data_IF_282424962541
#
_entry.id   IF_282424962541
#
_cell.length_a   1.000
_cell.length_b   1.000
_cell.length_c   1.000
_cell.angle_alpha   90.00
_cell.angle_beta   90.00
_cell.angle_gamma   90.00
#
_symmetry.space_group_name_H-M   'P 1'
#
loop_
_entity.id
_entity.type
_entity.pdbx_description
1 polymer ?
#
# COMPACT_ATOMS: atom_id res chain seq x y z
N UNK A 1 11.86 30.83 -15.79
CA UNK A 1 10.74 29.98 -16.54
C UNK A 1 11.60 28.80 -17.24
N UNK A 2 11.67 27.79 -16.47
CA UNK A 2 12.12 26.87 -16.92
C UNK A 2 11.64 25.79 -17.52
N UNK A 3 11.80 25.84 -18.98
CA UNK A 3 11.74 24.85 -19.92
C UNK A 3 11.82 23.64 -20.28
N UNK A 4 10.83 22.89 -20.13
CA UNK A 4 10.45 21.55 -19.43
C UNK A 4 11.26 20.61 -21.07
N UNK A 5 11.99 21.17 -21.67
CA UNK A 5 12.70 20.50 -23.20
C UNK A 5 14.30 19.91 -23.22
N UNK A 6 14.91 20.28 -21.57
CA UNK A 6 16.12 20.12 -21.41
C UNK A 6 15.60 19.00 -20.00
N UNK A 7 15.94 18.28 -20.05
CA UNK A 7 16.04 17.39 -18.63
C UNK A 7 17.46 17.49 -18.02
N UNK A 8 17.17 17.53 -17.04
CA UNK A 8 18.56 17.93 -16.20
C UNK A 8 18.78 16.43 -15.19
N UNK A 9 19.81 15.78 -15.51
CA UNK A 9 20.13 15.14 -13.92
C UNK A 9 20.60 15.66 -13.01
N UNK A 10 19.69 15.64 -11.69
CA UNK A 10 19.88 16.10 -10.18
C UNK A 10 20.42 15.22 -9.70
N UNK A 11 20.55 13.72 -9.49
CA UNK A 11 20.78 13.10 -8.84
C UNK A 11 20.51 11.67 -8.87
N UNK A 12 21.44 10.71 -8.00
CA UNK A 12 21.50 9.12 -7.96
C UNK A 12 21.22 9.29 -6.49
N UNK A 13 20.61 8.17 -5.74
CA UNK A 13 20.66 7.95 -4.46
C UNK A 13 22.16 7.56 -3.82
N UNK A 14 22.38 8.48 -2.74
CA UNK A 14 23.67 8.65 -2.20
C UNK A 14 23.87 10.32 -2.07
N UNK A 15 23.20 11.09 -2.95
CA UNK A 15 23.89 12.09 -2.98
C UNK A 15 24.59 12.53 -4.48
N UNK A 16 25.73 13.69 -4.07
CA UNK A 16 26.96 14.25 -5.25
C UNK A 16 27.50 13.16 -5.49
N UNK A 17 27.56 12.55 -3.94
CA UNK A 17 28.98 11.13 -4.07
C UNK A 17 28.16 9.86 -4.39
N UNK A 18 28.95 8.88 -4.93
CA UNK A 18 28.56 7.33 -4.34
C UNK A 18 27.95 6.88 -3.34
N UNK A 19 26.94 6.01 -3.49
CA UNK A 19 25.87 5.23 -2.37
C UNK A 19 27.26 4.51 -1.45
N UNK A 20 27.44 4.65 -0.34
CA UNK A 20 28.86 3.90 0.06
C UNK A 20 28.26 2.30 0.02
N UNK A 21 28.76 1.47 0.40
CA UNK A 21 28.44 0.30 0.34
C UNK A 21 27.68 -0.41 2.12
N UNK A 22 28.40 0.98 2.52
CA UNK A 22 27.04 0.63 4.51
C UNK A 22 25.79 1.22 4.03
N UNK A 23 25.71 2.39 3.33
CA UNK A 23 24.57 2.92 3.15
C UNK A 23 23.54 1.81 1.63
N UNK A 24 24.33 1.27 0.99
CA UNK A 24 23.62 0.69 0.57
C UNK A 24 23.42 -0.88 0.56
N UNK A 25 23.55 -1.35 1.43
CA UNK A 25 23.83 -2.89 2.28
C UNK A 25 22.45 -3.20 2.03
N UNK A 26 21.40 -3.01 1.96
CA UNK A 26 20.20 -3.28 2.32
C UNK A 26 19.26 -2.92 1.04
N UNK A 27 20.12 -2.25 0.58
CA UNK A 27 18.88 -2.34 -0.99
C UNK A 27 19.31 -3.22 -2.32
N UNK A 28 18.18 -3.63 -2.38
CA UNK A 28 17.30 -4.63 -3.55
C UNK A 28 17.63 -4.25 -4.98
N UNK A 29 16.67 -4.64 -5.74
CA UNK A 29 16.16 -4.40 -6.45
C UNK A 29 15.10 -3.50 -6.58
N UNK A 30 15.35 -2.49 -7.45
CA UNK A 30 14.26 -1.30 -7.47
C UNK A 30 13.09 -1.02 -7.47
N UNK A 31 11.98 -2.09 -7.53
CA UNK A 31 10.97 -2.42 -7.15
C UNK A 31 10.02 -1.68 -6.44
N UNK A 32 10.21 -0.90 -5.49
CA UNK A 32 9.85 0.23 -4.25
C UNK A 32 9.44 1.50 -5.69
N UNK A 33 8.18 1.69 -5.74
CA UNK A 33 8.20 3.04 -6.43
C UNK A 33 8.88 4.19 -4.88
N UNK A 34 9.44 5.23 -5.54
CA UNK A 34 9.24 5.99 -4.53
C UNK A 34 8.21 6.67 -4.33
N UNK A 35 7.82 7.37 -3.01
CA UNK A 35 6.25 8.27 -2.83
C UNK A 35 6.80 9.27 -2.39
N UNK A 36 6.95 10.72 -2.84
CA UNK A 36 7.29 12.18 -2.70
C UNK A 36 6.35 12.77 -1.41
N UNK A 37 7.01 13.65 -0.95
CA UNK A 37 6.01 14.07 0.59
C UNK A 37 6.59 15.59 0.99
N UNK A 38 6.30 16.06 1.82
CA UNK A 38 6.50 17.00 2.25
C UNK A 38 6.97 16.77 4.37
N UNK A 39 8.12 16.65 4.43
CA UNK A 39 8.48 16.78 6.16
C UNK A 39 8.80 17.96 7.02
N UNK A 40 8.22 18.12 7.96
CA UNK A 40 9.11 19.01 8.97
C UNK A 40 10.18 18.50 10.05
N UNK A 41 11.13 19.50 9.97
CA UNK A 41 12.69 19.25 10.48
C UNK A 41 13.12 20.27 11.56
N UNK A 42 13.02 20.23 12.53
CA UNK A 42 13.11 20.40 13.48
C UNK A 42 12.59 22.58 13.01
N UNK A 43 11.32 22.42 12.45
CA UNK A 43 10.31 23.37 12.16
C UNK A 43 10.49 23.82 11.05
N UNK A 44 11.23 23.32 9.95
CA UNK A 44 11.92 23.36 8.64
C UNK A 44 10.84 22.65 7.84
N UNK A 45 10.26 23.44 6.48
CA UNK A 45 9.40 22.47 5.67
C UNK A 45 11.18 21.68 5.03
N UNK A 46 10.48 20.02 4.20
CA UNK A 46 11.53 19.26 3.55
C UNK A 46 10.31 18.40 2.60
N UNK A 47 11.31 18.63 1.04
CA UNK A 47 10.99 17.90 0.43
C UNK A 47 11.80 16.63 0.19
N UNK A 48 10.99 15.35 0.56
CA UNK A 48 11.69 13.59 0.78
C UNK A 48 10.66 12.99 -0.35
N UNK A 49 11.17 11.57 -0.73
CA UNK A 49 11.18 10.72 -1.16
C UNK A 49 11.04 9.30 0.55
N UNK A 50 10.10 8.86 -0.10
CA UNK A 50 10.03 7.17 0.99
C UNK A 50 9.98 5.99 0.30
N UNK A 51 11.09 5.10 0.36
CA UNK A 51 11.16 4.30 -0.59
C UNK A 51 11.64 3.46 0.41
N UNK A 52 10.86 1.84 -0.01
CA UNK A 52 11.35 0.62 0.37
C UNK A 52 12.87 0.15 -0.13
N UNK A 53 13.27 -0.43 0.71
CA UNK A 53 14.59 -0.90 -0.49
C UNK A 53 14.75 -2.19 -1.14
N UNK A 54 13.28 -2.07 -1.67
CA UNK A 54 13.20 -3.19 -2.84
C UNK A 54 13.51 -4.83 -2.53
N UNK A 55 13.39 -5.38 -3.93
CA UNK A 55 13.11 -6.64 -3.57
C UNK A 55 14.48 -7.68 -3.34
N UNK A 56 14.54 -8.43 -3.01
CA UNK A 56 15.69 -9.73 -2.44
C UNK A 56 14.61 -10.86 -2.40
N UNK A 57 15.18 -11.85 -2.98
CA UNK A 57 13.58 -13.32 -2.81
C UNK A 57 14.25 -13.70 -1.72
N UNK A 58 15.41 -14.02 -0.80
CA UNK A 58 15.90 -14.51 0.18
C UNK A 58 15.14 -13.06 1.40
N UNK A 59 14.32 -14.54 2.42
CA UNK A 59 14.12 -13.87 4.31
C UNK A 59 15.42 -14.06 4.84
N UNK A 60 15.08 -13.35 5.98
CA UNK A 60 15.96 -13.17 7.02
C UNK A 60 15.37 -14.46 8.57
N UNK A 61 13.89 -14.63 8.28
CA UNK A 61 13.36 -15.59 9.36
C UNK A 61 14.15 -16.55 9.64
N UNK A 62 14.59 -17.51 8.72
CA UNK A 62 14.83 -18.70 8.72
C UNK A 62 16.38 -18.22 8.97
N UNK A 63 16.70 -18.93 10.00
CA UNK A 63 18.34 -19.50 11.09
C UNK A 63 19.44 -19.51 10.14
N UNK A 64 20.00 -18.72 9.72
CA UNK A 64 20.73 -18.93 8.38
C UNK A 64 21.52 -17.73 8.48
N UNK A 65 22.66 -17.80 7.05
CA UNK A 65 22.55 -15.97 6.28
C UNK A 65 21.81 -15.28 6.18
N UNK A 66 21.31 -14.38 6.78
CA UNK A 66 20.27 -13.03 6.35
C UNK A 66 20.87 -12.23 5.38
N UNK A 67 20.79 -12.21 3.86
CA UNK A 67 20.60 -11.65 3.05
C UNK A 67 20.21 -10.44 3.45
N UNK A 68 20.62 -9.17 3.81
CA UNK A 68 19.66 -7.77 3.97
C UNK A 68 19.56 -6.54 3.22
N UNK A 69 19.47 -7.51 1.36
CA UNK A 69 18.88 -6.48 0.45
C UNK A 69 17.17 -6.51 0.40
N UNK A 70 16.51 -5.79 0.32
CA UNK A 70 15.68 -5.36 -0.05
C UNK A 70 15.09 -5.14 1.75
N UNK A 71 15.65 -5.28 2.85
CA UNK A 71 14.94 -4.93 3.98
C UNK A 71 15.39 -4.02 4.66
N UNK A 72 14.73 -2.77 4.41
CA UNK A 72 14.90 -1.32 4.52
C UNK A 72 13.98 -0.52 4.40
N UNK A 73 13.85 1.00 4.98
CA UNK A 73 13.19 1.91 4.60
C UNK A 73 13.59 3.06 4.52
N UNK A 74 13.86 3.89 3.30
CA UNK A 74 14.87 5.15 3.32
C UNK A 74 14.12 6.17 3.32
N UNK A 75 14.33 7.23 4.02
CA UNK A 75 13.78 8.91 3.35
C UNK A 75 14.95 9.29 2.75
N UNK A 76 14.59 9.88 2.01
CA UNK A 76 15.70 10.69 0.81
C UNK A 76 15.27 12.29 0.81
N UNK A 77 16.68 13.33 0.63
CA UNK A 77 16.00 14.35 0.13
C UNK A 77 16.02 13.99 -1.10
N UNK A 78 14.91 15.11 -1.50
CA UNK A 78 14.90 15.16 -2.89
C UNK A 78 15.46 16.10 -4.07
N UNK A 79 16.07 16.89 -3.27
CA UNK A 79 16.66 18.09 -3.88
C UNK A 79 18.06 17.58 -4.05
N UNK A 80 18.89 16.56 -3.66
CA UNK A 80 20.28 16.39 -3.63
C UNK A 80 20.64 14.69 -3.69
N UNK A 81 19.81 14.16 -3.14
CA UNK A 81 19.46 12.49 -3.16
C UNK A 81 20.02 12.25 -2.05
N UNK A 82 20.46 12.57 -0.72
CA UNK A 82 20.94 12.18 0.52
C UNK A 82 19.74 11.62 0.56
N UNK A 83 20.73 10.48 2.02
CA UNK A 83 19.99 9.61 2.80
C UNK A 83 19.67 10.33 3.81
N UNK A 84 18.35 11.12 4.39
CA UNK A 84 18.50 11.53 5.47
C UNK A 84 18.19 10.84 6.84
N UNK A 85 17.33 9.31 6.30
CA UNK A 85 17.24 8.36 7.75
C UNK A 85 16.60 7.19 6.59
N UNK A 86 16.99 6.06 7.87
CA UNK A 86 16.79 4.91 7.37
C UNK A 86 16.55 4.07 8.35
N UNK A 87 15.66 3.07 8.39
CA UNK A 87 15.45 2.22 9.14
C UNK A 87 15.69 0.65 8.11
N UNK A 88 16.43 -0.31 9.12
CA UNK A 88 16.71 -1.85 8.71
C UNK A 88 16.64 -2.81 9.14
N UNK A 89 16.72 -4.02 8.60
CA UNK A 89 16.95 -5.29 9.48
C UNK A 89 17.97 -5.33 10.71
N UNK A 90 19.63 -4.41 10.13
CA UNK A 90 20.79 -4.61 10.81
C UNK A 90 21.51 -3.53 10.25
N UNK A 91 22.84 -3.39 10.60
CA UNK A 91 23.75 -2.25 10.63
C UNK A 91 24.59 -1.62 11.33
N UNK A 92 25.53 -0.67 10.93
CA UNK A 92 26.54 -0.11 11.45
C UNK A 92 25.92 1.34 12.38
N UNK A 93 24.89 1.69 11.25
CA UNK A 93 24.85 3.52 11.68
C UNK A 93 22.54 3.27 10.72
N UNK A 94 22.27 4.21 11.35
CA UNK A 94 20.54 4.43 11.10
C UNK A 94 19.90 3.64 12.44
N UNK A 95 18.13 3.40 12.30
CA UNK A 95 17.53 2.51 13.35
C UNK A 95 17.37 1.13 13.03
N UNK A 96 17.66 0.60 13.34
CA UNK A 96 17.59 -1.06 13.30
C UNK A 96 16.67 -1.73 13.91
N UNK A 97 15.91 -3.01 13.44
CA UNK A 97 14.65 -3.87 14.05
C UNK A 97 14.94 -5.25 12.85
N UNK A 98 15.67 -6.24 14.25
CA UNK A 98 15.96 -7.87 13.47
C UNK A 98 14.86 -8.52 13.33
N UNK A 99 13.45 -7.85 13.19
CA UNK A 99 12.52 -8.34 12.70
C UNK A 99 11.76 -8.14 11.32
N UNK A 100 13.05 -7.11 10.84
CA UNK A 100 12.38 -6.84 9.47
C UNK A 100 12.92 -7.75 8.37
N UNK A 101 12.53 -8.86 8.00
CA UNK A 101 13.30 -9.93 7.75
C UNK A 101 12.58 -9.98 6.61
N UNK A 102 11.83 -9.19 5.78
CA UNK A 102 11.16 -9.70 4.68
C UNK A 102 11.41 -8.25 3.66
N UNK A 103 11.44 -8.50 2.52
CA UNK A 103 11.67 -7.42 1.90
C UNK A 103 10.56 -6.16 1.39
N UNK A 104 10.74 -4.91 1.29
CA UNK A 104 9.80 -3.94 1.50
C UNK A 104 9.74 -3.47 0.01
N UNK A 105 8.57 -4.45 -1.05
CA UNK A 105 8.84 -4.34 -2.28
C UNK A 105 8.30 -3.21 -2.88
N UNK A 106 6.92 -3.09 -1.94
CA UNK A 106 5.89 -2.28 -2.82
C UNK A 106 5.97 -0.45 -2.56
N UNK A 107 5.45 0.13 -2.67
CA UNK A 107 5.24 0.93 -2.43
C UNK A 107 4.67 1.96 -1.02
N UNK A 108 5.36 2.98 -0.71
CA UNK A 108 4.91 3.57 1.00
C UNK A 108 3.50 4.36 0.59
N UNK A 109 2.32 3.89 1.42
CA UNK A 109 1.33 5.01 1.86
C UNK A 109 1.89 6.13 2.94
N UNK A 110 1.66 7.53 2.29
CA UNK A 110 1.83 8.40 2.96
C UNK A 110 0.92 9.46 3.77
N UNK A 111 0.75 9.85 4.91
CA UNK A 111 -0.21 10.05 5.55
C UNK A 111 0.20 11.20 6.82
N UNK A 112 -0.86 12.51 6.31
CA UNK A 112 -0.68 13.15 7.33
C UNK A 112 -1.98 12.99 7.97
N UNK A 113 -1.61 13.51 9.63
CA UNK A 113 -2.55 12.38 10.34
C UNK A 113 -3.11 13.47 10.99
N UNK A 114 -2.60 15.29 10.97
CA UNK A 114 -3.09 16.40 12.07
C UNK A 114 -3.37 17.43 10.95
N UNK A 115 -3.47 17.08 9.57
CA UNK A 115 -3.96 17.89 8.42
C UNK A 115 -3.02 19.26 8.72
N UNK A 116 -1.66 19.16 8.54
CA UNK A 116 -0.93 20.51 8.56
C UNK A 116 -0.43 20.33 7.24
N UNK A 117 -0.68 19.88 6.05
CA UNK A 117 0.56 19.70 4.86
C UNK A 117 1.82 19.01 4.52
N UNK A 118 2.15 18.20 5.95
CA UNK A 118 3.07 17.43 6.34
C UNK A 118 2.83 15.81 6.57
N UNK A 119 4.02 14.93 5.87
CA UNK A 119 3.15 13.55 6.48
C UNK A 119 3.89 13.70 7.44
N UNK A 120 3.13 12.65 8.29
CA UNK A 120 3.46 12.10 9.63
C UNK A 120 3.66 10.80 10.27
N UNK A 121 3.13 9.97 8.49
CA UNK A 121 3.02 8.77 9.20
C UNK A 121 3.17 8.01 7.76
N UNK A 122 3.89 7.26 7.56
CA UNK A 122 4.08 5.99 6.23
C UNK A 122 3.89 4.63 6.79
N UNK A 123 3.16 3.52 5.77
CA UNK A 123 3.14 2.23 5.87
C UNK A 123 3.63 1.75 4.96
N UNK A 124 3.61 0.75 4.89
CA UNK A 124 4.70 -0.54 4.01
C UNK A 124 4.27 -1.85 4.10
N UNK A 125 3.35 -2.46 3.19
CA UNK A 125 3.91 -3.97 3.17
C UNK A 125 4.77 -4.48 2.94
N UNK A 126 5.03 -5.64 3.28
CA UNK A 126 6.51 -6.38 3.69
C UNK A 126 6.10 -7.75 2.49
N UNK A 127 7.26 -8.37 2.26
CA UNK A 127 6.70 -10.01 1.26
C UNK A 127 6.37 -10.84 2.17
N UNK A 128 6.65 -10.61 3.53
CA UNK A 128 5.94 -11.42 4.94
C UNK A 128 4.88 -11.89 4.89
N UNK A 129 4.20 -10.70 4.36
CA UNK A 129 2.17 -10.38 4.25
C UNK A 129 2.32 -9.02 5.95
N UNK A 130 3.77 -8.55 6.37
CA UNK A 130 3.40 -7.73 7.58
C UNK A 130 3.54 -6.71 6.73
N UNK A 131 3.24 -5.55 7.69
CA UNK A 131 2.66 -4.16 7.57
C UNK A 131 3.93 -2.81 8.47
N UNK A 132 4.88 -2.40 7.95
CA UNK A 132 5.53 -1.80 8.56
C UNK A 132 4.94 -0.06 8.68
N UNK A 133 5.47 0.18 9.90
CA UNK A 133 5.21 1.94 9.84
C UNK A 133 6.07 2.48 10.19
N UNK A 134 6.06 4.00 10.13
CA UNK A 134 7.21 4.96 9.89
C UNK A 134 6.76 5.94 10.32
N UNK A 135 6.89 6.39 11.77
CA UNK A 135 6.67 8.06 11.97
C UNK A 135 7.38 8.87 11.83
N UNK A 136 6.59 10.33 11.49
CA UNK A 136 7.36 11.33 11.43
C UNK A 136 7.13 12.65 12.30
N UNK A 137 7.86 13.73 12.45
CA UNK A 137 7.26 15.28 13.28
C UNK A 137 5.56 15.00 12.58
N UNK A 138 5.25 15.25 13.73
CA UNK A 138 3.81 16.11 14.24
C UNK A 138 3.61 17.65 13.87
N UNK A 139 2.80 18.51 13.47
CA UNK A 139 3.13 19.50 13.34
C UNK A 139 3.24 20.35 14.52
N UNK A 140 2.66 20.06 15.94
CA UNK A 140 2.94 20.55 17.06
C UNK A 140 3.70 20.58 17.93
N UNK A 141 4.82 19.19 16.78
CA UNK A 141 6.36 18.99 17.61
C UNK A 141 7.51 19.69 17.82
N UNK A 142 7.28 20.82 18.55
CA UNK A 142 8.46 21.65 18.44
C UNK A 142 9.46 20.99 18.83
N UNK A 143 10.53 21.08 17.62
CA UNK A 143 12.14 20.76 18.21
C UNK A 143 12.26 19.35 16.95
N UNK A 144 11.44 18.60 17.03
CA UNK A 144 11.05 17.76 16.37
C UNK A 144 12.02 17.44 15.03
N UNK A 145 12.62 16.37 14.95
CA UNK A 145 13.90 16.76 13.88
C UNK A 145 14.28 14.65 13.58
N UNK A 146 15.12 14.49 12.81
CA UNK A 146 15.49 12.91 12.34
C UNK A 146 15.54 12.09 13.62
N UNK A 147 15.76 12.79 14.70
CA UNK A 147 16.24 11.72 15.62
C UNK A 147 14.98 11.53 16.41
N UNK A 148 13.81 11.67 16.22
CA UNK A 148 13.00 11.70 16.70
C UNK A 148 12.03 10.72 15.73
N UNK A 149 12.37 10.53 14.52
CA UNK A 149 11.75 9.50 13.91
C UNK A 149 12.06 8.20 14.26
N UNK A 150 10.99 7.24 14.12
CA UNK A 150 11.02 5.93 14.65
C UNK A 150 10.21 5.16 13.63
N UNK A 151 9.82 3.92 13.77
CA UNK A 151 9.51 2.94 13.04
C UNK A 151 9.24 1.78 13.80
N UNK A 152 8.53 0.56 13.36
CA UNK A 152 8.04 -0.78 13.65
C UNK A 152 7.13 -1.46 13.10
N UNK A 153 6.48 -2.31 13.43
CA UNK A 153 5.43 -3.06 12.98
C UNK A 153 4.38 -2.61 13.11
N UNK A 154 3.36 -2.56 12.22
CA UNK A 154 2.04 -2.18 12.56
C UNK A 154 0.72 -3.78 12.44
N UNK A 155 1.20 -4.32 11.66
CA UNK A 155 0.68 -5.85 11.30
C UNK A 155 2.04 -6.61 11.36
N UNK A 156 1.72 -7.91 11.99
CA UNK A 156 1.90 -9.30 12.03
C UNK A 156 1.07 -10.21 11.78
N UNK A 157 1.87 -10.79 10.52
CA UNK A 157 1.21 -12.30 10.02
C UNK A 157 1.31 -13.51 10.54
N UNK A 158 1.98 -13.45 11.31
CA UNK A 158 1.99 -14.32 12.61
C UNK A 158 2.79 -15.90 11.88
N UNK A 159 4.05 -15.18 10.77
CA UNK A 159 4.40 -16.45 9.98
C UNK A 159 3.45 -17.10 9.04
N UNK A 160 2.24 -16.60 8.70
CA UNK A 160 1.39 -16.88 7.56
C UNK A 160 1.95 -16.41 6.53
N UNK A 161 3.47 -16.52 5.86
CA UNK A 161 3.80 -15.67 4.49
C UNK A 161 2.90 -15.55 3.93
N UNK A 162 1.96 -14.21 3.06
CA UNK A 162 1.50 -13.72 2.03
C UNK A 162 2.26 -12.41 1.63
N UNK A 163 2.46 -12.45 0.53
CA UNK A 163 3.10 -11.20 0.09
C UNK A 163 2.34 -9.60 -0.19
N UNK A 164 2.84 -9.11 0.16
CA UNK A 164 1.88 -7.79 -0.09
C UNK A 164 3.21 -6.66 -0.86
N UNK A 165 2.98 -6.84 -2.15
CA UNK A 165 3.19 -5.64 -3.24
C UNK A 165 2.40 -4.54 -3.23
N UNK A 166 1.18 -4.17 -2.80
CA UNK A 166 0.77 -3.14 -3.64
C UNK A 166 0.72 -1.72 -2.36
N UNK A 167 0.85 -0.50 -2.58
CA UNK A 167 0.63 0.16 -1.66
C UNK A 167 -0.72 0.34 -0.87
N UNK A 168 -0.91 0.11 0.53
CA UNK A 168 -1.89 -0.07 1.85
C UNK A 168 -2.30 1.70 1.07
N UNK A 169 -3.90 1.43 1.52
CA UNK A 169 -4.54 2.74 1.55
C UNK A 169 -5.01 2.74 2.84
N UNK A 170 -5.05 4.60 3.20
CA UNK A 170 -5.50 5.10 4.38
C UNK A 170 -6.15 5.82 4.13
N UNK A 171 -7.20 6.06 5.04
CA UNK A 171 -8.57 6.42 4.67
C UNK A 171 -9.10 7.37 6.61
N UNK A 172 -9.56 8.33 6.85
CA UNK A 172 -10.04 8.34 8.25
C UNK A 172 -11.74 8.82 8.08
N UNK A 173 -12.30 7.79 9.27
CA UNK A 173 -13.23 7.73 9.81
C UNK A 173 -13.86 9.36 9.92
N UNK A 174 -15.12 9.36 10.29
CA UNK A 174 -16.02 10.38 10.95
C UNK A 174 -15.95 10.50 12.14
N UNK A 175 -15.75 9.52 13.08
CA UNK A 175 -15.06 9.34 14.78
C UNK A 175 -13.46 10.12 14.49
N UNK A 176 -12.54 10.18 13.74
CA UNK A 176 -10.97 10.63 13.65
C UNK A 176 -10.39 8.99 13.71
N UNK A 177 -10.90 7.73 13.55
CA UNK A 177 -10.26 6.72 13.49
C UNK A 177 -9.42 6.44 11.91
N UNK A 178 -8.09 6.35 12.47
CA UNK A 178 -7.43 5.85 11.10
C UNK A 178 -7.30 4.55 10.36
N UNK A 179 -8.18 4.18 9.26
CA UNK A 179 -7.68 3.03 8.53
C UNK A 179 -7.07 2.71 7.62
N UNK A 180 -6.40 1.60 7.93
CA UNK A 180 -5.14 1.07 6.80
C UNK A 180 -5.80 -0.68 6.44
N UNK A 181 -5.70 -0.06 4.91
CA UNK A 181 -6.03 -1.04 3.91
C UNK A 181 -5.26 -1.78 3.48
N UNK A 182 -4.97 -3.29 3.64
CA UNK A 182 -3.81 -3.64 2.36
C UNK A 182 -4.56 -5.12 2.08
N UNK A 183 -4.41 -5.51 0.90
CA UNK A 183 -4.72 -7.20 0.73
C UNK A 183 -3.12 -7.41 0.12
N UNK A 184 -3.72 -9.10 0.75
CA UNK A 184 -2.46 -10.38 -0.07
C UNK A 184 -2.20 -10.86 -1.11
N UNK A 185 -0.83 -10.87 -2.07
CA UNK A 185 -1.02 -11.93 -3.26
C UNK A 185 0.08 -11.58 -3.54
N UNK A 186 0.49 -13.03 -4.32
CA UNK A 186 1.95 -12.93 -4.66
C UNK A 186 1.69 -12.25 -6.27
N UNK A 187 2.21 -11.03 -6.49
CA UNK A 187 2.64 -10.57 -8.21
C UNK A 187 3.60 -11.37 -8.82
N UNK A 188 4.70 -12.04 -7.95
CA UNK A 188 5.14 -12.79 -8.93
C UNK A 188 5.14 -14.27 -9.44
N UNK A 189 4.23 -14.92 -8.68
CA UNK A 189 3.40 -16.00 -8.96
C UNK A 189 2.07 -15.79 -8.88
N UNK A 190 1.28 -14.83 -9.53
CA UNK A 190 -0.20 -15.02 -10.00
C UNK A 190 -1.44 -16.28 -10.04
N UNK A 191 -0.64 -16.85 -10.47
CA UNK A 191 -1.31 -18.16 -10.88
C UNK A 191 -1.34 -19.79 -9.72
N UNK A 192 -0.79 -19.29 -9.25
CA UNK A 192 -1.06 -20.04 -8.17
C UNK A 192 -2.07 -20.29 -7.06
N UNK A 193 -2.67 -21.28 -7.61
CA UNK A 193 -4.15 -21.60 -6.71
C UNK A 193 -4.53 -22.30 -5.55
N UNK A 194 -3.44 -22.15 -4.71
CA UNK A 194 -3.43 -22.70 -3.04
C UNK A 194 -3.14 -22.06 -1.94
N UNK A 195 -3.28 -20.78 -2.00
CA UNK A 195 -3.20 -19.58 -1.45
C UNK A 195 -4.73 -18.97 -0.82
N UNK A 196 -4.67 -19.22 0.81
CA UNK A 196 -5.73 -18.11 1.00
C UNK A 196 -5.56 -16.88 1.40
N UNK A 197 -5.75 -15.74 0.14
CA UNK A 197 -5.32 -14.91 0.53
C UNK A 197 -6.50 -13.60 1.24
N UNK A 198 -5.85 -12.54 1.63
CA UNK A 198 -7.12 -11.74 2.38
C UNK A 198 -7.02 -10.26 1.96
N UNK A 199 -7.86 -9.61 2.07
CA UNK A 199 -8.14 -8.03 2.50
C UNK A 199 -8.83 -7.86 3.92
N UNK A 200 -7.34 -7.01 4.11
CA UNK A 200 -7.76 -6.23 5.59
C UNK A 200 -8.36 -4.53 5.50
N UNK A 201 -8.33 -4.12 7.25
CA UNK A 201 -8.83 -2.97 7.34
C UNK A 201 -8.40 -2.95 8.60
N UNK A 202 -7.19 -2.53 9.16
CA UNK A 202 -7.22 -2.45 10.19
C UNK A 202 -6.79 -0.60 10.92
N UNK A 203 -7.89 -0.70 12.15
CA UNK A 203 -7.36 0.91 12.58
C UNK A 203 -6.17 1.25 13.27
N UNK A 204 -5.64 2.71 12.93
CA UNK A 204 -4.45 2.69 13.56
C UNK A 204 -4.29 3.93 14.24
N UNK A 205 -4.93 3.95 15.33
CA UNK A 205 -5.33 5.41 16.36
C UNK A 205 -4.20 5.91 17.12
N UNK A 206 -3.10 4.92 17.70
CA UNK A 206 -2.29 5.15 18.91
C UNK A 206 -1.08 5.47 17.60
N UNK A 207 -0.71 4.93 16.83
CA UNK A 207 0.71 4.90 15.98
C UNK A 207 1.89 4.24 16.62
N UNK A 208 1.40 3.49 17.56
CA UNK A 208 2.26 2.44 18.59
C UNK A 208 1.87 1.26 18.55
N UNK A 209 0.63 0.72 18.66
CA UNK A 209 0.53 -0.57 18.75
C UNK A 209 0.65 -1.86 17.15
N UNK A 210 1.09 -2.45 17.82
CA UNK A 210 1.22 -3.78 16.67
C UNK A 210 -0.15 -4.87 16.48
N UNK A 211 -0.99 -5.00 15.47
CA UNK A 211 -1.64 -5.51 15.13
C UNK A 211 -1.43 -7.04 14.72
N UNK A 212 -2.31 -8.26 15.21
CA UNK A 212 -2.24 -9.60 14.16
C UNK A 212 -3.81 -9.76 14.00
N UNK A 213 -3.81 -11.47 12.93
CA UNK A 213 -5.27 -11.40 12.66
C UNK A 213 -6.31 -11.64 14.32
N UNK A 214 -5.88 -12.02 15.46
CA UNK A 214 -6.43 -12.50 16.16
C UNK A 214 -6.81 -11.06 17.24
N UNK A 215 -6.58 -10.16 16.44
CA UNK A 215 -7.11 -8.56 16.91
C UNK A 215 -7.98 -7.84 15.77
N UNK A 216 -8.80 -9.18 15.07
CA UNK A 216 -9.25 -8.34 14.16
C UNK A 216 -10.77 -9.47 13.65
N UNK A 217 -11.94 -9.13 13.22
CA UNK A 217 -13.14 -9.48 13.22
C UNK A 217 -12.62 -10.38 12.20
N UNK A 218 -13.03 -11.87 11.69
CA UNK A 218 -13.34 -12.40 10.44
C UNK A 218 -14.37 -12.07 10.08
N UNK A 219 -14.89 -11.20 8.82
CA UNK A 219 -16.28 -10.75 8.30
C UNK A 219 -16.44 -11.60 7.15
N UNK A 220 -15.56 -12.50 6.78
CA UNK A 220 -15.76 -13.67 5.37
C UNK A 220 -17.69 -13.57 4.75
N UNK A 221 -18.14 -14.14 5.91
CA UNK A 221 -19.74 -14.04 6.05
C UNK A 221 -20.71 -13.07 6.67
N UNK A 222 -20.03 -11.79 7.34
CA UNK A 222 -20.82 -11.06 7.89
C UNK A 222 -20.14 -9.35 7.85
N UNK A 223 -20.28 -9.00 8.24
CA UNK A 223 -20.13 -7.71 8.82
C UNK A 223 -19.70 -7.26 10.09
N UNK A 224 -18.15 -6.27 9.55
CA UNK A 224 -17.85 -5.66 11.12
C UNK A 224 -19.15 -4.85 12.07
N UNK A 225 -18.51 -4.91 13.38
CA UNK A 225 -19.58 -4.65 14.48
C UNK A 225 -18.98 -3.42 15.53
N UNK A 226 -17.54 -3.18 14.95
CA UNK A 226 -17.24 -2.02 15.82
C UNK A 226 -16.43 -1.79 16.87
N UNK A 227 -16.44 -3.61 17.39
CA UNK A 227 -15.83 -3.88 18.97
C UNK A 227 -14.10 -4.26 18.63
N UNK A 228 -13.76 -4.82 17.86
CA UNK A 228 -12.38 -5.20 17.23
C UNK A 228 -11.37 -4.23 16.41
N UNK A 229 -10.22 -4.44 17.03
CA UNK A 229 -8.87 -3.27 15.83
C UNK A 229 -9.30 -3.05 14.44
N UNK A 230 -10.34 -4.00 14.00
CA UNK A 230 -10.61 -3.84 12.68
C UNK A 230 -11.78 -5.25 12.02
N UNK A 231 -11.21 -5.32 10.87
CA UNK A 231 -11.62 -6.80 10.03
C UNK A 231 -10.42 -7.15 8.71
N UNK A 232 -11.04 -8.45 8.48
CA UNK A 232 -10.40 -9.38 7.42
C UNK A 232 -11.72 -10.11 7.19
N UNK A 233 -11.18 -10.01 5.30
CA UNK A 233 -12.16 -10.77 4.47
C UNK A 233 -11.54 -11.66 3.78
N UNK A 234 -11.50 -13.01 3.96
CA UNK A 234 -10.48 -14.32 3.52
C UNK A 234 -11.29 -14.02 2.02
N UNK A 235 -10.31 -14.29 1.19
CA UNK A 235 -10.68 -13.98 -0.68
C UNK A 235 -11.17 -15.56 -0.81
N UNK A 236 -12.18 -15.95 -1.45
CA UNK A 236 -13.18 -16.91 -2.40
C UNK A 236 -11.96 -17.99 -2.98
N UNK A 237 -12.05 -19.09 -3.18
CA UNK A 237 -11.97 -20.27 -4.01
C UNK A 237 -10.40 -20.15 -3.76
N UNK A 238 -9.69 -21.02 -4.90
CA UNK A 238 -8.62 -21.63 -5.15
C UNK A 238 -7.81 -20.42 -5.75
N UNK A 239 -6.98 -19.22 -4.52
CA UNK A 239 -5.82 -18.42 -5.03
C UNK A 239 -6.29 -17.04 -5.31
N UNK A 240 -7.24 -16.82 -5.04
CA UNK A 240 -8.23 -15.30 -5.32
C UNK A 240 -7.36 -14.29 -4.66
N UNK A 241 -6.57 -13.52 -5.39
CA UNK A 241 -5.18 -12.37 -5.02
C UNK A 241 -5.96 -10.82 -5.13
N UNK A 242 -5.00 -10.14 -4.36
CA UNK A 242 -4.92 -9.02 -5.18
C UNK A 242 -3.46 -8.18 -5.10
N UNK A 243 -3.81 -7.81 -6.67
CA UNK A 243 -2.42 -7.96 -7.23
C UNK A 243 -2.25 -6.09 -7.55
N UNK A 244 -3.19 -4.84 -7.20
CA UNK A 244 -3.51 -3.92 -7.55
C UNK A 244 -3.43 -2.82 -6.52
N UNK A 245 -3.24 -2.09 -6.36
CA UNK A 245 -3.42 -0.79 -4.96
C UNK A 245 -5.17 -0.62 -5.05
N UNK A 246 -5.44 -0.88 -3.36
CA UNK A 246 -6.94 -0.81 -3.16
C UNK A 246 -6.93 0.81 -3.26
N UNK A 247 -8.27 1.22 -3.22
CA UNK A 247 -8.53 2.73 -3.22
C UNK A 247 -10.26 3.12 -2.22
N UNK A 248 -9.57 4.18 -1.96
CA UNK A 248 -11.18 4.41 -1.10
C UNK A 248 -11.57 5.60 -1.30
N UNK A 249 -12.98 5.80 -1.29
CA UNK A 249 -13.77 6.74 -2.08
C UNK A 249 -15.41 6.94 -1.86
N UNK A 250 -15.80 8.00 -1.10
CA UNK A 250 -17.17 8.31 -0.69
C UNK A 250 -17.14 7.12 0.32
N UNK A 251 -17.07 6.75 1.21
CA UNK A 251 -17.11 5.90 2.39
C UNK A 251 -17.09 4.21 1.89
N UNK A 252 -16.53 3.74 0.21
CA UNK A 252 -16.34 2.64 -0.63
C UNK A 252 -15.17 2.52 -0.13
N UNK A 253 -14.44 1.29 -0.08
CA UNK A 253 -13.28 0.56 -0.54
C UNK A 253 -13.54 -0.17 -1.86
N UNK A 254 -12.76 0.10 -2.45
CA UNK A 254 -12.49 -0.73 -4.31
C UNK A 254 -11.57 -1.25 -4.43
N UNK A 255 -11.33 -2.33 -4.48
CA UNK A 255 -10.33 -3.28 -5.10
C UNK A 255 -10.95 -3.97 -5.93
N UNK A 256 -9.67 -4.42 -6.92
CA UNK A 256 -9.41 -5.81 -7.51
C UNK A 256 -8.76 -7.19 -7.18
N UNK A 257 -9.42 -7.95 -7.73
CA UNK A 257 -9.37 -9.47 -7.34
C UNK A 257 -8.69 -10.05 -8.65
N UNK A 258 -7.84 -11.04 -8.56
CA UNK A 258 -7.41 -11.87 -9.69
C UNK A 258 -7.80 -13.05 -8.95
N UNK A 259 -8.72 -13.90 -9.88
CA UNK A 259 -8.95 -15.40 -9.52
C UNK A 259 -8.38 -16.33 -10.92
N UNK A 260 -6.93 -17.09 -10.18
CA UNK A 260 -6.52 -17.81 -11.08
C UNK A 260 -7.56 -19.06 -11.93
N UNK A 261 -7.40 -19.44 -13.22
CA UNK A 261 -7.46 -20.13 -14.04
C UNK A 261 -7.59 -21.40 -12.93
N UNK A 262 -8.82 -22.02 -13.56
CA UNK A 262 -8.46 -23.71 -12.92
C UNK A 262 -7.69 -24.91 -14.08
N UNK A 263 -6.78 -25.19 -13.70
CA UNK A 263 -6.59 -26.43 -14.91
C UNK A 263 -7.48 -27.34 -15.48
N UNK A 264 -8.79 -27.28 -15.10
CA UNK A 264 -9.99 -28.39 -15.68
C UNK A 264 -10.64 -27.62 -16.49
N UNK A 265 -10.76 -26.26 -16.57
CA UNK A 265 -11.80 -25.24 -17.70
C UNK A 265 -11.10 -24.58 -18.58
N UNK A 266 -10.55 -24.97 -19.69
CA UNK A 266 -10.13 -24.23 -20.93
C UNK A 266 -10.88 -23.15 -21.12
N UNK A 267 -12.23 -22.43 -20.83
CA UNK A 267 -13.01 -21.22 -21.15
C UNK A 267 -12.60 -20.42 -20.13
N UNK A 268 -11.83 -20.78 -18.84
CA UNK A 268 -10.83 -19.93 -17.70
C UNK A 268 -9.85 -19.44 -18.08
N UNK A 269 -9.00 -19.88 -19.02
CA UNK A 269 -7.57 -19.57 -20.03
C UNK A 269 -7.03 -18.08 -19.16
N UNK A 270 -7.52 -17.43 -19.27
CA UNK A 270 -7.19 -16.04 -18.43
C UNK A 270 -7.12 -15.77 -17.18
N UNK A 271 -8.09 -16.55 -16.25
CA UNK A 271 -8.41 -15.83 -15.09
C UNK A 271 -9.72 -15.20 -15.36
N UNK A 272 -10.36 -14.68 -14.26
CA UNK A 272 -11.03 -14.09 -13.81
C UNK A 272 -10.73 -12.60 -12.68
N UNK A 273 -11.33 -11.36 -13.38
CA UNK A 273 -11.18 -10.73 -12.52
C UNK A 273 -12.44 -10.10 -11.93
N UNK A 274 -12.02 -9.36 -10.66
CA UNK A 274 -13.80 -8.74 -9.99
C UNK A 274 -13.45 -7.68 -9.40
N UNK A 275 -13.97 -6.96 -9.45
CA UNK A 275 -14.25 -5.51 -8.61
C UNK A 275 -15.01 -5.37 -7.67
N UNK A 276 -14.43 -5.02 -5.97
CA UNK A 276 -14.87 -5.57 -4.84
C UNK A 276 -15.48 -3.62 -5.01
N UNK A 277 -16.30 -3.65 -4.02
CA UNK A 277 -16.87 -2.34 -3.66
C UNK A 277 -17.71 -2.56 -1.89
N UNK A 278 -16.90 -2.14 -0.82
CA UNK A 278 -17.14 -2.60 0.06
C UNK A 278 -17.47 -1.40 1.32
N UNK A 279 -18.32 -1.23 2.18
CA UNK A 279 -18.05 -0.18 3.13
C UNK A 279 -16.63 0.12 3.90
N UNK A 280 -16.03 1.19 4.43
CA UNK A 280 -14.96 1.08 4.15
C UNK A 280 -14.47 0.80 5.73
N UNK A 281 -15.96 0.91 6.67
CA UNK A 281 -15.77 0.29 7.89
C UNK A 281 -16.98 -0.90 8.25
N UNK A 282 -17.26 -1.08 7.41
CA UNK A 282 -18.11 -2.29 8.20
C UNK A 282 -17.76 -4.04 7.13
N UNK A 283 -17.07 -3.05 5.90
CA UNK A 283 -16.87 -4.54 5.33
C UNK A 283 -18.42 -4.60 4.32
N UNK A 284 -19.63 -4.36 4.72
CA UNK A 284 -20.73 -4.30 3.88
C UNK A 284 -20.78 -4.28 2.35
N UNK A 285 -21.58 -4.93 1.39
CA UNK A 285 -21.44 -4.64 0.44
C UNK A 285 -21.95 -3.85 -0.44
N UNK A 286 -21.64 -3.18 -1.28
CA UNK A 286 -21.94 -1.78 -1.69
C UNK A 286 -22.97 -1.81 -3.16
N UNK A 287 -22.60 -3.18 -4.11
CA UNK A 287 -23.26 -3.86 -5.53
C UNK A 287 -24.98 -3.65 -5.25
N UNK A 288 -25.63 -4.02 -5.82
CA UNK A 288 -27.44 -4.61 -5.62
C UNK A 288 -27.35 -5.28 -4.80
N UNK A 289 -28.05 -5.71 -4.14
CA UNK A 289 -28.63 -6.71 -3.07
C UNK A 289 -27.54 -6.68 -2.40
N UNK A 290 -26.55 -5.90 -1.76
CA UNK A 290 -25.79 -6.26 -1.03
C UNK A 290 -24.51 -6.74 -1.21
N UNK A 291 -24.54 -7.28 -2.59
CA UNK A 291 -23.03 -8.26 -2.99
C UNK A 291 -21.64 -7.28 -3.01
N UNK A 292 -20.53 -7.65 -2.49
CA UNK A 292 -19.78 -6.95 -2.36
C UNK A 292 -18.45 -6.94 -3.67
N UNK A 293 -18.85 -7.69 -4.76
CA UNK A 293 -18.17 -8.00 -5.81
C UNK A 293 -19.20 -8.17 -7.10
N UNK A 294 -18.53 -8.03 -8.11
CA UNK A 294 -18.56 -7.97 -9.24
C UNK A 294 -17.61 -8.58 -10.42
N UNK A 295 -18.08 -9.13 -10.90
CA UNK A 295 -17.16 -9.94 -12.29
C UNK A 295 -16.71 -8.89 -13.73
N UNK A 296 -15.58 -8.34 -13.98
CA UNK A 296 -14.90 -7.11 -14.85
C UNK A 296 -14.37 -7.78 -15.95
N UNK A 297 -14.30 -9.38 -15.78
CA UNK A 297 -13.93 -9.49 -17.29
C UNK A 297 -13.09 -10.69 -17.18
N UNK A 298 -12.09 -11.01 -17.48
CA UNK A 298 -10.65 -12.33 -17.49
C UNK A 298 -9.41 -11.44 -17.47
N UNK A 299 -8.33 -11.93 -17.15
CA UNK A 299 -7.33 -11.68 -16.99
C UNK A 299 -7.12 -10.63 -15.54
N UNK A 300 -5.49 -10.58 -15.49
CA UNK A 300 -5.03 -9.50 -14.03
C UNK A 300 -5.94 -8.16 -14.00
N UNK A 301 -6.37 -7.60 -12.98
CA UNK A 301 -7.15 -6.41 -13.11
C UNK A 301 -6.14 -5.46 -12.83
N UNK A 302 -5.92 -4.10 -13.20
CA UNK A 302 -5.57 -3.03 -12.66
C UNK A 302 -6.07 -2.25 -11.62
N UNK A 303 -5.47 -1.71 -10.36
CA UNK A 303 -6.26 -1.14 -9.72
C UNK A 303 -7.37 -0.08 -10.15
N UNK A 304 -8.51 0.27 -9.16
CA UNK A 304 -9.24 0.93 -9.01
C UNK A 304 -9.13 2.54 -9.28
N UNK A 305 -9.67 3.43 -10.78
CA UNK A 305 -9.17 4.47 -10.76
C UNK A 305 -10.71 5.29 -10.56
N UNK A 306 -10.38 6.37 -9.85
CA UNK A 306 -11.65 6.90 -9.26
C UNK A 306 -11.48 8.11 -10.77
N UNK A 307 -12.75 8.04 -11.24
CA UNK A 307 -12.64 9.54 -11.89
C UNK A 307 -14.32 10.60 -11.57
N UNK A 308 -13.69 11.76 -11.22
CA UNK A 308 -14.44 12.94 -11.04
C UNK A 308 -15.06 13.71 -12.40
N UNK A 309 -15.82 13.95 -12.98
CA UNK A 309 -16.82 14.64 -13.68
C UNK A 309 -16.32 16.09 -13.74
N UNK A 310 -15.67 17.00 -13.79
CA UNK A 310 -16.23 18.63 -13.79
C UNK A 310 -17.52 18.92 -13.28
N UNK A 311 -18.33 18.51 -14.27
CA UNK A 311 -19.84 18.77 -14.53
C UNK A 311 -20.50 18.32 -13.33
N UNK A 312 -20.06 16.93 -12.68
CA UNK A 312 -20.57 16.33 -12.05
C UNK A 312 -20.97 14.79 -12.62
N UNK A 313 -20.80 13.98 -11.06
CA UNK A 313 -20.79 12.54 -11.23
C UNK A 313 -19.14 11.99 -11.60
N UNK A 314 -19.17 10.72 -10.67
CA UNK A 314 -17.96 10.10 -10.50
C UNK A 314 -18.41 8.74 -10.71
N UNK A 315 -17.02 8.12 -11.93
CA UNK A 315 -17.31 6.59 -12.72
C UNK A 315 -15.38 6.07 -11.84
N UNK A 316 -15.94 4.82 -11.64
CA UNK A 316 -14.66 4.15 -11.31
C UNK A 316 -13.95 3.19 -12.51
N UNK A 317 -13.07 3.31 -12.88
CA UNK A 317 -12.45 2.56 -13.93
C UNK A 317 -11.38 1.36 -13.77
N UNK A 318 -11.62 0.48 -14.16
CA UNK A 318 -10.49 -0.55 -14.03
C UNK A 318 -10.41 -1.28 -15.20
N UNK A 319 -9.18 -1.90 -15.43
CA UNK A 319 -8.99 -2.06 -16.80
C UNK A 319 -8.48 -3.74 -16.62
N UNK A 320 -8.89 -4.84 -17.37
CA UNK A 320 -8.19 -6.08 -17.35
C UNK A 320 -7.21 -6.28 -18.19
N UNK A 321 -6.10 -7.18 -18.81
CA UNK A 321 -5.48 -7.70 -20.00
C UNK A 321 -6.05 -9.20 -20.10
N UNK A 322 -6.72 -9.48 -21.06
CA UNK A 322 -6.27 -11.02 -21.33
C UNK A 322 -5.57 -11.38 -22.02
N UNK A 323 -5.25 -12.95 -21.87
CA UNK A 323 -3.86 -13.77 -22.70
C UNK A 323 -4.58 -14.02 -23.82
N UNK A 324 -3.80 -14.24 -24.88
CA UNK A 324 -3.96 -15.85 -25.66
C UNK A 324 -5.21 -14.70 -26.92
N UNK A 325 -4.50 -13.34 -27.63
CA UNK A 325 -5.88 -13.27 -28.40
C UNK A 325 -6.48 -12.09 -28.11
N UNK A 326 -6.76 -12.03 -26.43
CA UNK A 326 -7.44 -11.17 -26.18
C UNK A 326 -6.62 -9.61 -25.98
N UNK A 327 -7.07 -8.36 -25.94
CA UNK A 327 -6.69 -7.08 -25.55
C UNK A 327 -6.88 -6.90 -23.74
N UNK A 328 -6.66 -5.37 -24.16
CA UNK A 328 -7.12 -4.60 -22.70
C UNK A 328 -8.20 -3.90 -22.57
N UNK A 329 -9.66 -4.14 -21.64
CA UNK A 329 -10.46 -4.13 -21.27
C UNK A 329 -10.76 -2.78 -20.60
N UNK A 330 -11.24 -1.57 -21.26
CA UNK A 330 -11.59 -1.20 -19.62
C UNK A 330 -13.23 -0.85 -19.42
N UNK A 331 -13.32 -1.77 -17.65
CA UNK A 331 -14.82 -1.32 -17.35
C UNK A 331 -15.27 0.09 -17.29
N UNK A 332 -16.29 0.45 -17.08
CA UNK A 332 -16.92 1.51 -16.73
C UNK A 332 -17.86 1.18 -15.60
N UNK A 333 -17.10 2.14 -14.12
CA UNK A 333 -18.42 1.50 -13.38
C UNK A 333 -18.76 2.56 -12.63
N UNK A 334 -20.28 2.85 -12.96
CA UNK A 334 -21.21 4.02 -11.70
C UNK A 334 -20.92 3.20 -9.89
N UNK A 335 -20.33 4.25 -9.43
CA UNK A 335 -19.54 4.18 -7.98
C UNK A 335 -21.15 3.99 -7.34
N UNK A 336 -21.43 2.65 -6.70
CA UNK A 336 -22.73 2.45 -6.07
C UNK A 336 -22.68 3.22 -5.34
N UNK A 337 -22.55 4.17 -4.62
CA UNK A 337 -23.10 5.12 -3.60
C UNK A 337 -23.73 6.19 -4.23
N UNK A 338 -24.96 6.66 -3.56
CA UNK A 338 -25.51 8.33 -3.81
C UNK A 338 -25.12 8.95 -2.86
N UNK A 339 -24.65 8.83 -1.69
CA UNK A 339 -24.25 9.20 -0.76
C UNK A 339 -22.95 10.17 -1.27
N UNK A 340 -23.58 12.19 -1.17
CA UNK A 340 -22.69 12.77 -0.97
C UNK A 340 -21.20 12.94 0.16
N UNK A 341 -20.48 11.67 0.00
CA UNK A 341 -19.28 12.56 1.49
C UNK A 341 -19.29 13.79 0.80
N UNK A 342 -18.89 14.89 1.79
CA UNK A 342 -18.10 16.23 1.60
C UNK A 342 -16.72 15.66 1.45
N UNK A 343 -16.27 16.66 0.16
CA UNK A 343 -14.88 16.18 0.04
C UNK A 343 -13.92 16.76 0.74
N UNK A 344 -14.05 16.57 2.30
CA UNK A 344 -13.25 17.15 3.32
C UNK A 344 -12.38 15.74 4.38
N UNK A 345 -12.63 14.58 3.76
CA UNK A 345 -12.38 13.48 4.20
C UNK A 345 -11.42 12.83 3.54
N UNK A 346 -10.52 13.44 2.71
CA UNK A 346 -9.56 12.94 1.59
C UNK A 346 -8.59 13.14 2.15
N UNK A 347 -7.53 12.28 2.88
CA UNK A 347 -5.95 12.08 3.09
C UNK A 347 -5.21 12.51 2.32
N UNK A 348 -5.66 11.60 1.21
CA UNK A 348 -4.15 12.09 0.26
C UNK A 348 -4.68 12.10 -1.07
N UNK A 349 -4.75 12.98 -1.97
CA UNK A 349 -5.29 13.22 -3.13
C UNK A 349 -3.49 13.50 -4.24
N UNK A 350 -3.43 12.94 -5.61
CA UNK A 350 -2.62 12.98 -6.41
C UNK A 350 -3.19 13.51 -7.88
N UNK A 351 -3.17 15.16 -8.25
CA UNK A 351 -3.19 15.34 -9.46
C UNK A 351 -2.18 14.27 -10.74
N UNK A 352 -3.03 14.12 -11.54
CA UNK A 352 -2.01 13.28 -12.43
C UNK A 352 -1.96 13.82 -13.80
N UNK A 353 -2.66 15.06 -13.69
CA UNK A 353 -3.14 15.91 -15.07
C UNK A 353 -1.82 16.59 -15.29
N UNK A 354 -0.49 16.60 -15.00
CA UNK A 354 0.70 17.27 -15.15
C UNK A 354 1.74 16.35 -15.18
N UNK A 355 1.85 15.49 -16.78
CA UNK A 355 3.28 15.08 -16.51
C UNK A 355 3.70 16.26 -17.36
#
# INVERSE_FOLDING_TARGET
>A
TETTSTPIFKWRLGGTTALTATEGSHLGQPWSKMVMGRVKISGNEKWVGFIGAGYAATECKTGGSCDTRGKGFYVVDLNNGSILWKYTHSGPDGVVDGNMDYSLAGPAATVDTDNDGFVDTAYIGDLGGNVWRFKFCLGSASGCSTSNWSGGMFFDAEGNVRHIYTMPTVAKDNLGNMWVYFGTGDLMDPTTSNAQERMYAVKDNDRTTTYNANNLDNITSGTYNGTDAGWYINLSGTGQKILAEPTVFQGVLYFTTYNPASANDPCESGGEASLWAVDYKTGAGKFSNGDRSTNIGSGIPSAPVVSLNPYGGTNIYASTSEGSGGGAHTKNITPPTTENYNRGNLLYWRDLRVQ
#
